data_IF_070280193937
#
_entry.id   IF_070280193937
#
_cell.length_a   1.000
_cell.length_b   1.000
_cell.length_c   1.000
_cell.angle_alpha   90.00
_cell.angle_beta   90.00
_cell.angle_gamma   90.00
#
_symmetry.space_group_name_H-M   'P 1'
#
loop_
_entity.id
_entity.type
_entity.pdbx_description
1 polymer ?
#
# COMPACT_ATOMS: atom_id res chain seq x y z
N UNK A 1 -7.41 10.65 -4.32
CA UNK A 1 -8.06 10.39 -5.41
C UNK A 1 -9.81 9.57 -4.68
N UNK A 2 -9.38 8.20 -3.56
CA UNK A 2 -10.38 7.76 -3.26
C UNK A 2 -11.74 8.90 -1.99
N UNK A 3 -10.99 9.25 -1.57
CA UNK A 3 -11.85 10.08 -0.69
C UNK A 3 -12.26 11.80 -1.63
N UNK A 4 -12.05 12.23 -2.64
CA UNK A 4 -12.13 12.82 -3.72
C UNK A 4 -13.37 12.56 -4.24
N UNK A 5 -13.42 11.06 -4.88
CA UNK A 5 -14.72 10.57 -5.73
C UNK A 5 -15.57 10.06 -4.90
N UNK A 6 -15.30 9.45 -3.85
CA UNK A 6 -15.96 10.02 -2.15
C UNK A 6 -17.24 11.36 -1.88
N UNK A 7 -16.71 12.51 -2.60
CA UNK A 7 -17.12 13.58 -2.14
C UNK A 7 -16.21 14.50 -1.56
N UNK A 8 -15.34 13.99 -1.01
CA UNK A 8 -14.58 15.33 0.20
C UNK A 8 -12.84 15.29 -0.14
N UNK A 9 -13.38 16.66 -1.30
CA UNK A 9 -12.12 17.05 -1.43
C UNK A 9 -10.63 17.03 -0.67
N UNK A 10 -9.69 17.07 -1.38
CA UNK A 10 -8.36 17.35 -0.85
C UNK A 10 -7.44 18.52 -1.77
N UNK A 11 -6.34 18.99 -1.87
CA UNK A 11 -5.78 19.83 -2.06
C UNK A 11 -4.24 19.54 -2.22
N UNK A 12 -2.92 19.09 -3.02
CA UNK A 12 -1.94 18.93 -2.88
C UNK A 12 -1.06 20.20 -2.95
N UNK A 13 -0.79 20.25 -1.47
CA UNK A 13 0.04 21.36 -0.76
C UNK A 13 1.53 21.39 -1.29
N UNK A 14 2.28 22.18 -1.79
CA UNK A 14 3.77 21.63 -1.51
C UNK A 14 4.63 21.84 -0.64
N UNK A 15 5.59 20.47 -0.26
CA UNK A 15 6.17 20.43 0.68
C UNK A 15 5.31 20.19 1.87
N UNK A 16 3.74 20.06 2.59
CA UNK A 16 2.85 19.38 3.42
C UNK A 16 2.45 17.69 2.82
N UNK A 17 1.82 17.95 1.29
CA UNK A 17 1.68 16.95 0.98
C UNK A 17 -0.13 16.87 1.09
N UNK A 18 -0.90 16.07 0.74
CA UNK A 18 -2.29 15.99 0.89
C UNK A 18 -2.82 16.79 2.01
N UNK A 19 -3.86 17.50 2.02
CA UNK A 19 -4.41 18.86 2.62
C UNK A 19 -5.87 18.60 2.27
N UNK A 20 -6.83 18.29 3.79
CA UNK A 20 -8.46 18.41 3.14
C UNK A 20 -9.21 19.10 4.28
N UNK A 21 -9.87 20.45 3.11
CA UNK A 21 -10.25 21.78 4.21
C UNK A 21 -11.35 21.15 4.55
N UNK A 22 -11.95 20.00 4.33
CA UNK A 22 -12.78 19.66 5.33
C UNK A 22 -12.64 17.94 5.96
N UNK A 23 -12.59 17.95 7.38
CA UNK A 23 -12.53 16.29 7.67
C UNK A 23 -14.14 15.39 8.40
N UNK A 24 -13.83 14.15 8.22
CA UNK A 24 -14.92 13.74 9.12
C UNK A 24 -14.86 13.35 10.75
N UNK A 25 -15.83 13.91 11.12
CA UNK A 25 -15.66 13.78 12.31
C UNK A 25 -17.01 13.26 13.35
N UNK A 26 -18.40 13.20 12.28
CA UNK A 26 -19.43 12.95 12.82
C UNK A 26 -19.83 11.61 11.52
N UNK A 27 -20.72 11.08 12.25
CA UNK A 27 -21.56 9.89 11.48
C UNK A 27 -22.67 11.15 10.24
N UNK A 28 -22.98 12.21 10.32
CA UNK A 28 -23.77 12.79 9.49
C UNK A 28 -22.28 13.25 8.36
N UNK A 29 -21.31 13.49 8.33
CA UNK A 29 -20.02 13.47 7.65
C UNK A 29 -19.98 12.38 6.83
N UNK A 30 -20.17 10.93 7.37
CA UNK A 30 -19.83 9.72 6.54
C UNK A 30 -21.14 9.26 6.03
N UNK A 31 -22.48 10.07 6.08
CA UNK A 31 -23.45 10.01 5.57
C UNK A 31 -23.85 10.88 3.80
N UNK A 32 -22.99 11.76 4.20
CA UNK A 32 -22.87 12.59 3.47
C UNK A 32 -22.23 11.67 1.90
N UNK A 33 -21.25 11.27 2.52
CA UNK A 33 -19.99 10.26 1.35
C UNK A 33 -20.92 9.59 0.60
N UNK A 34 -20.54 9.65 -0.67
CA UNK A 34 -20.98 8.73 -1.63
C UNK A 34 -20.14 7.67 -1.75
N UNK A 35 -20.14 6.26 -2.17
CA UNK A 35 -19.86 5.13 -1.84
C UNK A 35 -19.56 4.19 -3.09
N UNK A 36 -18.86 3.21 -2.94
CA UNK A 36 -19.17 1.76 -4.00
C UNK A 36 -18.56 2.03 -5.73
N UNK A 37 -19.67 1.59 -6.25
CA UNK A 37 -18.89 1.50 -8.13
C UNK A 37 -19.36 2.72 -8.43
N UNK A 38 -20.59 3.66 -7.68
CA UNK A 38 -20.90 5.04 -8.18
C UNK A 38 -19.95 5.73 -8.14
N UNK A 39 -19.03 5.90 -6.87
CA UNK A 39 -18.26 6.64 -6.43
C UNK A 39 -17.14 6.26 -7.23
N UNK A 40 -16.64 5.27 -7.24
CA UNK A 40 -15.31 4.50 -8.53
C UNK A 40 -15.87 4.91 -9.63
N UNK A 41 -16.44 5.07 -10.53
CA UNK A 41 -16.77 5.62 -11.86
C UNK A 41 -16.23 6.90 -11.64
N UNK A 42 -16.45 8.23 -11.01
CA UNK A 42 -16.05 9.19 -11.27
C UNK A 42 -14.53 9.31 -11.52
N UNK A 43 -14.16 8.17 -11.01
CA UNK A 43 -12.59 8.41 -11.46
C UNK A 43 -11.90 7.66 -12.87
N UNK A 44 -13.06 7.94 -13.84
CA UNK A 44 -12.39 7.61 -15.49
C UNK A 44 -11.29 7.89 -15.84
N UNK A 45 -11.09 9.10 -15.38
CA UNK A 45 -9.85 9.80 -15.59
C UNK A 45 -8.67 8.41 -15.31
N UNK A 46 -8.64 8.09 -14.49
CA UNK A 46 -7.70 7.17 -13.70
C UNK A 46 -7.51 5.82 -14.84
N UNK A 47 -8.55 5.50 -14.97
CA UNK A 47 -8.70 4.37 -15.55
C UNK A 47 -8.04 4.42 -17.37
N UNK A 48 -8.53 5.96 -18.26
CA UNK A 48 -8.19 5.60 -18.85
C UNK A 48 -6.75 6.18 -19.25
N UNK A 49 -5.93 6.85 -18.19
CA UNK A 49 -4.64 6.93 -17.86
C UNK A 49 -4.05 5.35 -17.92
N UNK A 50 -4.31 4.40 -17.25
CA UNK A 50 -4.20 3.05 -17.14
C UNK A 50 -3.87 2.84 -18.11
N UNK A 51 -5.30 2.39 -18.91
CA UNK A 51 -4.93 1.99 -20.68
C UNK A 51 -4.18 2.80 -21.56
N UNK A 52 -3.87 3.82 -21.58
CA UNK A 52 -3.11 4.10 -22.35
C UNK A 52 -1.64 3.77 -21.72
N UNK A 53 -1.21 3.64 -20.56
CA UNK A 53 -0.08 3.16 -19.89
C UNK A 53 0.05 1.57 -20.08
N UNK A 54 -0.83 1.01 -20.29
CA UNK A 54 -0.67 -0.93 -20.97
C UNK A 54 -0.17 -0.71 -21.93
N UNK A 55 -1.18 -0.08 -22.68
CA UNK A 55 -0.90 0.39 -24.61
C UNK A 55 0.56 0.33 -25.03
N UNK A 56 0.85 1.81 -24.37
CA UNK A 56 2.70 2.15 -24.78
C UNK A 56 3.88 1.35 -24.22
N UNK A 57 3.20 0.65 -22.50
CA UNK A 57 4.47 -0.94 -22.41
C UNK A 57 4.45 -1.53 -23.55
N UNK A 58 4.05 -2.27 -23.92
CA UNK A 58 3.77 -3.39 -25.43
C UNK A 58 3.63 -4.38 -24.79
N UNK A 59 3.06 -4.61 -23.62
CA UNK A 59 3.96 -6.14 -22.71
C UNK A 59 5.53 -6.33 -22.46
N UNK A 60 5.95 -5.15 -22.35
CA UNK A 60 7.65 -5.07 -22.15
C UNK A 60 7.33 -5.74 -20.75
N UNK A 61 6.82 -5.21 -19.80
CA UNK A 61 6.61 -5.29 -18.71
C UNK A 61 5.56 -5.39 -17.84
N UNK A 62 4.95 -5.89 -16.62
CA UNK A 62 3.42 -6.07 -16.14
C UNK A 62 3.55 -4.80 -16.15
N UNK A 63 1.88 -4.33 -15.51
CA UNK A 63 1.51 -2.95 -14.75
C UNK A 63 0.91 -3.35 -13.82
N UNK A 64 1.18 -2.55 -12.67
CA UNK A 64 1.31 -2.86 -11.14
C UNK A 64 -0.23 -1.29 -11.25
N UNK A 65 -1.14 -2.21 -11.14
CA UNK A 65 -2.37 -1.36 -10.21
C UNK A 65 -2.35 -0.99 -8.77
N UNK A 66 -2.52 0.12 -7.76
CA UNK A 66 -2.95 0.48 -6.72
C UNK A 66 -3.78 0.99 -6.03
N UNK A 67 -3.86 0.83 -4.85
CA UNK A 67 -4.76 1.60 -3.78
C UNK A 67 -4.02 1.67 -2.42
N UNK A 68 -4.69 3.18 -1.24
CA UNK A 68 -4.59 2.91 -0.14
C UNK A 68 -5.20 2.14 0.88
N UNK A 69 -4.79 1.78 1.68
CA UNK A 69 -5.11 0.68 2.48
C UNK A 69 -6.65 1.22 3.40
N UNK A 70 -8.09 0.82 3.41
CA UNK A 70 -8.95 1.83 4.06
C UNK A 70 -8.27 2.55 5.54
N UNK A 71 -7.54 1.78 6.50
CA UNK A 71 -7.08 2.48 7.18
C UNK A 71 -5.77 4.16 7.35
N UNK A 72 -5.03 3.31 6.38
CA UNK A 72 -4.56 4.71 5.35
C UNK A 72 -5.23 5.40 4.95
N UNK A 73 -6.40 5.42 4.35
CA UNK A 73 -7.32 6.74 3.92
C UNK A 73 -8.37 7.33 4.97
N UNK A 74 -8.63 6.73 5.93
CA UNK A 74 -8.94 6.95 6.91
C UNK A 74 -8.87 7.93 7.57
N UNK A 75 -7.09 7.25 7.97
CA UNK A 75 -5.84 8.55 8.59
C UNK A 75 -6.09 10.05 8.07
N UNK A 76 -5.86 9.91 6.49
CA UNK A 76 -6.18 12.04 6.09
C UNK A 76 -7.68 11.80 6.02
N UNK A 77 -8.65 11.13 6.14
CA UNK A 77 -9.84 11.82 6.02
C UNK A 77 -10.02 12.51 7.24
N UNK A 78 -9.57 11.79 8.40
CA UNK A 78 -10.34 12.35 9.57
C UNK A 78 -9.26 13.68 9.65
N UNK A 79 -8.11 13.05 9.78
CA UNK A 79 -6.52 14.02 10.35
C UNK A 79 -6.99 15.43 9.17
N UNK A 80 -7.28 15.34 8.41
CA UNK A 80 -6.97 16.36 7.33
C UNK A 80 -5.87 16.52 6.70
N UNK A 81 -4.57 15.85 6.93
CA UNK A 81 -3.44 15.74 6.81
C UNK A 81 -2.48 14.41 7.13
N UNK A 82 -1.00 14.62 6.57
CA UNK A 82 -0.44 13.44 6.94
C UNK A 82 -0.16 14.09 8.54
N UNK A 83 0.05 12.77 9.44
CA UNK A 83 -0.12 13.72 10.90
C UNK A 83 1.17 12.37 11.63
N UNK A 84 2.23 12.59 12.36
CA UNK A 84 2.98 11.69 13.17
C UNK A 84 2.48 10.81 14.06
N UNK A 85 0.78 11.16 14.20
CA UNK A 85 0.34 10.37 15.44
C UNK A 85 -0.90 9.79 15.12
N UNK A 86 -1.29 10.51 14.09
CA UNK A 86 -2.84 10.38 13.83
C UNK A 86 -3.59 10.02 14.86
N UNK A 87 -3.67 11.47 15.92
CA UNK A 87 -4.40 10.86 16.98
C UNK A 87 -6.09 11.46 17.04
N UNK A 88 -6.03 12.22 15.85
CA UNK A 88 -7.57 11.93 15.66
C UNK A 88 -8.59 10.65 14.84
N UNK A 89 -8.00 10.04 14.27
CA UNK A 89 -8.65 8.94 13.81
C UNK A 89 -8.21 7.80 14.98
N UNK A 90 -7.36 7.80 15.54
CA UNK A 90 -7.03 6.97 16.67
C UNK A 90 -8.34 6.86 17.52
N UNK A 91 -8.22 8.17 18.03
CA UNK A 91 -9.42 8.63 18.69
C UNK A 91 -10.55 8.34 18.72
N UNK A 92 -11.23 8.28 17.09
CA UNK A 92 -12.32 7.76 16.73
C UNK A 92 -12.19 6.08 17.26
N UNK A 93 -10.95 5.57 16.85
CA UNK A 93 -11.06 3.60 17.22
C UNK A 93 -11.80 3.53 18.27
N UNK A 94 -11.13 4.49 19.22
CA UNK A 94 -11.66 4.00 20.88
C UNK A 94 -12.78 4.82 21.38
N UNK A 95 -13.06 6.08 20.29
CA UNK A 95 -14.21 6.63 21.22
C UNK A 95 -15.43 5.95 20.86
N UNK A 96 -15.52 6.10 19.62
CA UNK A 96 -17.16 5.37 18.52
C UNK A 96 -16.50 4.11 17.41
N UNK A 97 -15.95 2.94 18.26
CA UNK A 97 -15.54 2.42 17.32
C UNK A 97 -16.54 1.74 16.22
N UNK A 98 -17.99 1.80 16.12
CA UNK A 98 -18.99 1.44 15.25
C UNK A 98 -19.46 2.64 13.87
N UNK A 99 -18.72 3.74 14.53
CA UNK A 99 -18.90 4.97 13.33
C UNK A 99 -17.63 4.96 12.72
N UNK A 100 -16.20 4.68 13.52
CA UNK A 100 -15.15 3.94 12.66
C UNK A 100 -15.16 2.81 12.16
N UNK A 101 -15.83 2.12 11.93
CA UNK A 101 -16.24 0.68 11.07
C UNK A 101 -17.09 0.96 10.13
N UNK A 102 -18.04 1.59 10.10
CA UNK A 102 -19.09 2.23 9.13
C UNK A 102 -18.17 3.11 8.18
N UNK A 103 -17.48 4.07 8.64
CA UNK A 103 -16.17 4.56 7.56
C UNK A 103 -15.38 3.91 6.84
N UNK A 104 -14.64 3.21 7.44
CA UNK A 104 -13.96 1.93 6.95
C UNK A 104 -14.67 0.76 5.54
N UNK A 105 -15.98 0.76 6.13
CA UNK A 105 -16.74 0.07 5.32
C UNK A 105 -16.59 0.61 3.67
N UNK A 106 -17.34 1.88 4.26
CA UNK A 106 -17.67 2.92 2.80
C UNK A 106 -16.37 2.97 2.29
N UNK A 107 -15.25 2.74 2.85
CA UNK A 107 -13.61 3.19 1.67
C UNK A 107 -13.10 1.94 1.37
N UNK A 108 -13.79 0.33 1.74
CA UNK A 108 -13.09 -0.37 1.40
C UNK A 108 -14.16 -0.83 -0.03
N UNK A 109 -15.68 -0.78 -0.10
CA UNK A 109 -16.00 -1.09 -0.82
C UNK A 109 -16.02 -0.34 -1.94
N UNK A 110 -15.82 1.17 -1.75
CA UNK A 110 -14.98 1.98 -2.75
C UNK A 110 -14.13 1.96 -3.56
N UNK A 111 -12.74 1.08 -2.61
CA UNK A 111 -11.96 0.57 -3.14
C UNK A 111 -11.53 -0.45 -4.12
N UNK A 112 -12.36 -1.66 -3.53
CA UNK A 112 -12.87 -2.57 -4.10
C UNK A 112 -13.19 -2.00 -5.49
N UNK A 113 -14.05 -1.74 -6.12
CA UNK A 113 -15.05 -0.56 -6.75
C UNK A 113 -13.65 -0.38 -7.84
N UNK A 114 -13.21 0.61 -7.21
CA UNK A 114 -12.06 0.91 -7.99
C UNK A 114 -10.43 0.19 -8.59
N UNK A 115 -10.64 -0.80 -7.42
CA UNK A 115 -9.22 -1.54 -8.09
C UNK A 115 -9.84 -2.56 -9.14
N UNK A 116 -11.05 -3.13 -9.53
CA UNK A 116 -11.63 -3.61 -10.43
C UNK A 116 -11.46 -2.95 -11.77
N UNK A 117 -11.70 -2.05 -11.52
CA UNK A 117 -11.78 -0.92 -12.52
C UNK A 117 -10.64 -0.69 -13.02
N UNK A 118 -9.81 -0.84 -12.60
CA UNK A 118 -8.13 -0.66 -12.65
C UNK A 118 -8.04 -2.36 -13.47
N UNK A 119 -8.05 -3.23 -12.65
CA UNK A 119 -7.67 -4.62 -13.35
C UNK A 119 -8.60 -4.58 -14.76
N UNK A 120 -10.17 -4.10 -15.06
CA UNK A 120 -10.64 -4.16 -16.32
C UNK A 120 -9.97 -3.10 -17.32
N UNK A 121 -8.70 -2.33 -17.03
CA UNK A 121 -8.08 -1.44 -17.39
C UNK A 121 -6.67 -1.62 -18.07
N UNK A 122 -6.39 -2.85 -17.51
CA UNK A 122 -5.15 -3.47 -17.82
C UNK A 122 -4.17 -3.41 -16.66
N UNK A 123 -4.28 -3.19 -15.12
CA UNK A 123 -3.52 -3.99 -14.44
C UNK A 123 -3.61 -5.35 -14.52
N UNK A 124 -1.99 -5.63 -14.34
CA UNK A 124 -1.77 -7.25 -14.38
C UNK A 124 -1.48 -7.47 -12.74
N UNK A 125 -1.46 -6.52 -12.16
CA UNK A 125 -1.12 -7.20 -10.44
C UNK A 125 -1.52 -5.76 -10.02
N UNK A 126 -2.48 -5.95 -8.26
CA UNK A 126 -2.77 -5.20 -7.72
C UNK A 126 -2.10 -5.05 -6.27
N UNK A 127 -1.53 -3.44 -6.22
CA UNK A 127 -0.88 -3.51 -4.64
C UNK A 127 -1.89 -2.49 -3.54
N UNK A 128 -1.94 -3.37 -2.54
CA UNK A 128 -2.87 -2.65 -1.52
C UNK A 128 -1.22 -1.84 -0.61
N UNK A 129 -1.68 -0.80 -0.08
CA UNK A 129 -0.56 0.22 0.41
C UNK A 129 -1.45 0.44 1.67
N UNK A 130 -1.12 -0.14 2.86
CA UNK A 130 -0.95 0.52 3.67
C UNK A 130 0.23 0.89 4.68
N UNK A 131 0.25 2.26 4.56
CA UNK A 131 1.10 3.02 4.25
C UNK A 131 1.39 3.47 6.27
N UNK A 132 0.42 3.39 7.19
CA UNK A 132 0.07 4.05 8.35
C UNK A 132 -0.28 2.68 9.26
N UNK A 133 -0.08 1.52 8.73
CA UNK A 133 -0.20 0.62 9.53
C UNK A 133 0.54 0.06 11.10
N UNK A 134 2.15 0.86 11.45
CA UNK A 134 2.56 0.80 12.15
C UNK A 134 2.15 2.14 13.45
N UNK A 135 1.30 2.66 13.30
CA UNK A 135 1.25 3.55 13.87
C UNK A 135 -0.23 3.01 14.82
N UNK A 136 -0.57 2.09 14.46
CA UNK A 136 -1.57 1.33 15.17
C UNK A 136 -0.62 0.12 16.15
N UNK A 137 -0.87 -0.63 17.36
CA UNK A 137 -0.77 -1.84 18.00
C UNK A 137 -1.57 -2.92 17.35
N UNK A 138 -1.03 -4.13 17.74
CA UNK A 138 -1.41 -5.14 17.31
C UNK A 138 -2.52 -5.48 17.32
N UNK A 139 -3.58 -5.25 18.45
CA UNK A 139 -4.90 -5.44 18.80
C UNK A 139 -6.00 -4.54 18.08
N UNK A 140 -5.16 -3.09 18.10
CA UNK A 140 -6.11 -1.97 17.25
C UNK A 140 -6.17 -2.25 15.81
N UNK A 141 -4.92 -2.92 15.30
CA UNK A 141 -4.74 -3.17 13.97
C UNK A 141 -5.30 -4.21 13.08
N UNK A 142 -5.91 -5.53 14.28
CA UNK A 142 -6.55 -6.54 14.53
C UNK A 142 -7.78 -6.32 13.71
N UNK A 143 -7.90 -5.14 14.76
CA UNK A 143 -9.50 -4.86 14.83
C UNK A 143 -9.83 -4.24 14.05
N UNK A 144 -9.29 -3.33 13.40
CA UNK A 144 -9.81 -2.47 12.19
C UNK A 144 -9.16 -1.99 11.16
N UNK A 145 -8.06 -2.64 10.89
CA UNK A 145 -7.42 -2.99 9.42
C UNK A 145 -7.68 -4.48 8.95
N UNK A 146 -7.17 -5.15 9.18
CA UNK A 146 -7.48 -6.78 9.22
C UNK A 146 -8.75 -7.34 8.27
N UNK A 147 -9.60 -7.18 8.48
CA UNK A 147 -11.32 -7.20 8.10
C UNK A 147 -10.89 -6.90 6.45
N UNK A 148 -10.30 -5.61 6.36
CA UNK A 148 -10.80 -4.73 5.48
C UNK A 148 -9.97 -5.08 4.53
N UNK A 149 -8.51 -5.03 4.85
CA UNK A 149 -7.63 -5.79 3.85
C UNK A 149 -8.05 -7.04 3.26
N UNK A 150 -8.70 -7.89 4.38
CA UNK A 150 -9.39 -9.21 3.99
C UNK A 150 -9.66 -9.43 2.48
N UNK A 151 -11.23 -8.56 3.15
CA UNK A 151 -12.49 -8.41 2.19
C UNK A 151 -11.58 -7.91 0.49
N UNK A 152 -10.65 -6.69 0.34
CA UNK A 152 -10.26 -6.11 -0.60
C UNK A 152 -9.37 -7.33 -1.01
N UNK A 153 -8.38 -8.18 -0.23
CA UNK A 153 -7.93 -9.55 -1.41
C UNK A 153 -8.83 -10.36 -1.76
N UNK A 154 -10.02 -10.90 -0.95
CA UNK A 154 -10.91 -11.73 -1.31
C UNK A 154 -11.80 -11.40 -2.57
N UNK A 155 -11.81 -9.96 -2.95
CA UNK A 155 -12.35 -9.57 -4.00
C UNK A 155 -11.77 -9.41 -5.42
N UNK A 156 -10.24 -9.54 -4.92
CA UNK A 156 -9.35 -8.88 -6.08
C UNK A 156 -8.37 -10.28 -6.31
N UNK A 157 -7.89 -11.05 -5.36
CA UNK A 157 -7.35 -12.17 -6.22
C UNK A 157 -7.61 -12.92 -7.02
N UNK A 158 -9.07 -13.01 -7.26
CA UNK A 158 -9.55 -14.29 -8.08
C UNK A 158 -8.91 -13.60 -9.44
N UNK A 159 -9.04 -12.27 -9.71
CA UNK A 159 -9.21 -11.39 -10.55
C UNK A 159 -7.70 -11.47 -11.71
N UNK A 160 -6.67 -11.00 -10.50
CA UNK A 160 -4.90 -10.71 -10.29
C UNK A 160 -4.70 -11.11 -9.35
N UNK A 161 -2.92 -11.07 -8.93
CA UNK A 161 -2.54 -11.64 -7.94
C UNK A 161 -2.17 -10.04 -7.27
N UNK A 162 -2.37 -10.36 -5.86
CA UNK A 162 -2.73 -9.19 -4.85
C UNK A 162 -1.30 -9.36 -4.33
N UNK A 163 -0.81 -8.23 -4.06
CA UNK A 163 0.45 -7.73 -3.30
C UNK A 163 0.02 -6.88 -1.76
N UNK A 164 -0.20 -6.89 -0.35
CA UNK A 164 -0.19 -6.52 0.75
C UNK A 164 0.57 -6.10 1.32
N UNK A 165 0.84 -4.52 1.28
CA UNK A 165 2.24 -4.02 2.11
C UNK A 165 1.69 -3.10 3.49
N UNK A 166 2.21 -3.35 4.66
CA UNK A 166 1.77 -2.81 5.62
C UNK A 166 3.05 -2.34 6.37
N UNK A 167 3.19 -1.20 6.22
CA UNK A 167 4.36 -0.37 6.66
C UNK A 167 4.52 -0.66 8.25
N UNK A 168 5.81 -1.00 8.59
CA UNK A 168 5.93 -1.16 10.23
C UNK A 168 5.13 -1.84 10.87
N UNK A 169 4.01 -3.00 10.31
CA UNK A 169 3.10 -3.80 11.36
C UNK A 169 3.85 -4.94 11.17
N UNK A 170 5.21 -5.48 11.63
CA UNK A 170 5.60 -6.48 11.47
C UNK A 170 5.23 -7.65 12.82
N UNK A 171 4.28 -7.40 13.53
CA UNK A 171 3.57 -8.16 14.13
C UNK A 171 2.01 -8.67 13.49
N UNK A 172 2.01 -8.25 12.37
CA UNK A 172 0.32 -8.84 11.61
C UNK A 172 0.66 -9.47 10.54
N UNK A 173 2.43 -10.02 10.42
CA UNK A 173 2.83 -11.16 9.20
C UNK A 173 1.80 -12.16 9.66
N UNK A 174 1.35 -13.20 10.28
CA UNK A 174 0.39 -14.32 10.65
C UNK A 174 -0.61 -13.82 9.61
N UNK A 175 -1.22 -12.47 10.58
CA UNK A 175 -2.86 -12.11 10.02
C UNK A 175 -3.15 -12.06 8.64
N UNK A 176 -1.67 -11.31 7.58
CA UNK A 176 -1.62 -11.29 6.53
C UNK A 176 -1.42 -12.42 5.56
N UNK A 177 -0.73 -13.51 6.10
CA UNK A 177 -0.71 -14.38 5.22
C UNK A 177 -1.97 -15.29 5.61
N UNK A 178 -2.77 -15.39 6.29
CA UNK A 178 -3.91 -15.87 6.44
C UNK A 178 -4.99 -15.40 5.34
N UNK A 179 -4.83 -14.36 4.87
CA UNK A 179 -6.02 -13.69 3.94
C UNK A 179 -5.25 -14.43 2.40
N UNK A 180 -4.51 -15.36 2.21
CA UNK A 180 -3.46 -15.85 1.13
C UNK A 180 -3.01 -14.59 0.17
N UNK A 181 -2.76 -13.48 0.34
CA UNK A 181 -2.62 -12.62 -0.61
C UNK A 181 -1.01 -13.53 -1.09
N UNK A 182 -0.71 -13.26 -2.69
CA UNK A 182 -0.05 -13.77 -3.37
C UNK A 182 1.03 -13.21 -3.05
N UNK A 183 1.52 -12.23 -2.79
CA UNK A 183 2.91 -11.44 -2.39
C UNK A 183 2.83 -10.73 -0.98
N UNK A 184 3.56 -10.77 -0.11
CA UNK A 184 4.10 -9.95 1.26
C UNK A 184 4.76 -8.99 0.70
N UNK A 185 4.50 -7.87 1.36
CA UNK A 185 5.55 -6.30 1.27
C UNK A 185 6.22 -6.17 2.10
N UNK A 186 7.32 -6.27 2.32
CA UNK A 186 7.83 -5.86 3.53
C UNK A 186 8.60 -4.43 3.66
N UNK A 187 8.91 -3.89 4.86
CA UNK A 187 9.57 -2.66 5.14
C UNK A 187 10.95 -3.00 5.41
N UNK A 188 12.24 -1.92 5.66
CA UNK A 188 13.38 -2.28 6.11
C UNK A 188 13.32 -2.07 7.26
N UNK A 189 12.52 -1.75 8.13
CA UNK A 189 12.41 -2.62 9.84
C UNK A 189 12.84 -3.75 10.16
N UNK A 190 11.90 -4.56 9.48
CA UNK A 190 11.55 -5.53 9.87
C UNK A 190 12.74 -6.61 9.12
N UNK A 191 13.46 -7.41 10.41
CA UNK A 191 14.47 -8.34 9.52
C UNK A 191 13.96 -9.29 8.55
N UNK A 192 14.62 -9.93 7.41
CA UNK A 192 13.80 -10.86 6.24
C UNK A 192 13.97 -12.08 7.16
N UNK A 193 15.05 -11.97 7.90
CA UNK A 193 15.06 -13.58 8.49
C UNK A 193 13.94 -14.23 9.40
N UNK A 194 13.36 -12.92 10.27
CA UNK A 194 12.21 -12.90 10.91
C UNK A 194 11.17 -13.74 10.35
N UNK A 195 11.02 -12.70 8.73
CA UNK A 195 9.77 -12.79 7.62
C UNK A 195 9.69 -14.10 7.32
N UNK A 196 11.11 -14.85 7.09
CA UNK A 196 11.07 -16.23 6.86
C UNK A 196 10.36 -17.41 7.58
N UNK A 197 10.76 -16.85 9.34
CA UNK A 197 10.98 -18.00 10.33
C UNK A 197 8.89 -18.02 9.92
N UNK A 198 8.35 -16.95 10.37
CA UNK A 198 7.10 -16.73 10.26
C UNK A 198 6.19 -17.36 9.21
N UNK A 199 6.70 -16.58 7.97
CA UNK A 199 5.90 -17.04 6.74
C UNK A 199 6.15 -18.00 5.69
N UNK A 200 7.59 -18.61 6.06
CA UNK A 200 7.76 -19.85 5.58
C UNK A 200 8.41 -19.35 4.20
N UNK A 201 9.00 -20.42 3.68
CA UNK A 201 9.87 -20.15 2.33
C UNK A 201 8.84 -20.22 1.20
N UNK A 202 7.62 -20.27 1.21
CA UNK A 202 6.87 -20.68 0.12
C UNK A 202 6.48 -19.29 -0.42
N UNK A 203 5.80 -18.24 1.02
CA UNK A 203 5.35 -17.11 0.47
C UNK A 203 6.33 -16.36 -0.62
N UNK A 204 5.68 -15.74 -1.10
CA UNK A 204 6.42 -14.66 -2.27
C UNK A 204 6.40 -13.52 -1.04
N UNK A 205 7.99 -12.64 -0.82
CA UNK A 205 7.85 -11.88 -0.15
C UNK A 205 8.18 -10.49 -1.20
N UNK A 206 8.19 -8.99 -0.87
CA UNK A 206 8.72 -7.96 -1.58
C UNK A 206 9.61 -7.27 -0.75
N UNK A 207 10.36 -6.22 -0.84
CA UNK A 207 11.07 -5.71 -0.53
C UNK A 207 12.62 -6.64 -0.46
N UNK A 208 13.34 -5.64 0.80
CA UNK A 208 12.59 -4.55 2.05
C UNK A 208 14.06 -3.77 2.30
N UNK A 209 15.27 -3.29 1.00
CA UNK A 209 16.13 -2.46 1.25
C UNK A 209 15.87 -1.30 1.86
N UNK A 210 16.39 -0.35 3.12
CA UNK A 210 16.20 0.76 3.14
C UNK A 210 16.21 1.99 2.09
N UNK A 211 15.43 2.57 1.49
CA UNK A 211 15.49 3.34 0.38
C UNK A 211 16.91 4.54 0.74
N UNK A 212 17.60 4.96 1.82
CA UNK A 212 18.74 5.81 1.93
C UNK A 212 19.71 4.69 1.63
N UNK A 213 19.88 3.28 1.46
CA UNK A 213 21.03 3.00 0.37
C UNK A 213 21.39 3.30 -0.49
N UNK A 214 20.01 4.11 -1.37
CA UNK A 214 20.31 4.36 -2.77
C UNK A 214 21.65 5.44 -3.04
N UNK A 215 21.58 6.31 -1.40
CA UNK A 215 22.82 7.09 -1.14
C UNK A 215 24.07 6.77 -0.92
N UNK A 216 23.90 5.51 -1.11
CA UNK A 216 25.60 5.37 -0.81
C UNK A 216 26.51 4.89 -2.05
N UNK A 217 27.67 4.45 -1.90
CA UNK A 217 28.32 4.87 -3.57
C UNK A 217 28.03 3.32 -4.10
N UNK A 218 28.36 2.72 -5.14
CA UNK A 218 27.58 1.91 -6.11
C UNK A 218 28.03 0.45 -5.65
N UNK A 219 29.63 0.19 -4.63
CA UNK A 219 29.78 -1.03 -4.13
C UNK A 219 28.89 -1.51 -2.88
N UNK A 220 28.09 -0.76 -2.20
CA UNK A 220 27.79 -0.73 -1.25
C UNK A 220 26.21 -0.86 -1.48
N UNK A 221 25.69 0.04 -2.59
CA UNK A 221 24.63 -0.66 -3.15
C UNK A 221 24.03 -1.59 -3.26
N UNK A 222 25.59 -2.12 -4.31
CA UNK A 222 25.69 -3.61 -4.83
C UNK A 222 25.75 -5.17 -3.65
N UNK A 223 26.61 -4.72 -2.71
CA UNK A 223 26.81 -5.55 -1.99
C UNK A 223 25.44 -5.59 -1.01
N UNK A 224 24.92 -4.58 -0.23
CA UNK A 224 22.96 -5.12 0.35
C UNK A 224 22.63 -5.47 -0.51
N UNK A 225 22.29 -5.14 -1.44
CA UNK A 225 21.35 -6.06 -2.31
C UNK A 225 21.40 -7.69 -2.91
N UNK A 226 23.10 -7.73 -2.99
CA UNK A 226 22.75 -9.11 -2.67
C UNK A 226 22.76 -9.78 -1.30
N UNK A 227 23.33 -8.98 -0.51
CA UNK A 227 23.59 -9.64 0.55
C UNK A 227 21.47 -10.20 1.44
N UNK A 228 20.74 -8.92 0.83
CA UNK A 228 19.10 -8.89 0.70
C UNK A 228 19.18 -10.28 0.16
N UNK A 229 19.55 -10.50 -1.25
CA UNK A 229 18.93 -11.75 -1.97
C UNK A 229 19.21 -12.93 -1.25
N UNK A 230 20.65 -12.55 -0.88
CA UNK A 230 20.92 -14.38 -0.41
C UNK A 230 20.20 -14.50 0.73
N UNK A 231 20.19 -13.59 1.71
CA UNK A 231 19.16 -13.95 3.45
C UNK A 231 18.11 -14.32 3.07
N UNK A 232 17.42 -13.95 1.47
CA UNK A 232 15.72 -13.99 1.87
C UNK A 232 15.45 -15.43 0.76
N UNK A 233 16.30 -15.58 0.10
CA UNK A 233 16.39 -16.98 -0.92
C UNK A 233 15.32 -17.06 -2.27
N UNK A 234 14.54 -17.94 -2.40
CA UNK A 234 13.90 -18.10 -3.48
C UNK A 234 12.67 -17.52 -3.12
N UNK A 235 11.84 -17.02 -4.50
CA UNK A 235 10.15 -16.29 -3.98
C UNK A 235 10.39 -14.85 -3.47
N UNK A 236 11.46 -14.26 -3.78
CA UNK A 236 11.25 -13.40 -3.62
C UNK A 236 11.56 -11.67 -4.64
N UNK A 237 10.79 -10.73 -4.27
CA UNK A 237 10.53 -9.80 -4.93
C UNK A 237 11.70 -8.81 -4.64
N UNK A 238 12.47 -8.62 -5.27
CA UNK A 238 13.68 -7.46 -4.40
C UNK A 238 12.72 -6.03 -4.99
N UNK A 239 13.04 -5.42 -3.80
CA UNK A 239 12.43 -3.72 -3.98
C UNK A 239 12.88 -3.47 -2.61
N UNK A 240 12.74 -1.65 -2.43
CA UNK A 240 13.44 -1.16 -1.28
C UNK A 240 11.56 -1.42 -0.38
N UNK A 241 12.20 -1.32 0.73
CA UNK A 241 10.91 -0.71 1.58
C UNK A 241 9.92 0.27 1.80
N UNK A 242 10.11 1.29 1.39
CA UNK A 242 8.99 2.38 1.09
C UNK A 242 10.02 2.87 -0.55
N UNK A 243 9.23 4.16 -1.18
CA UNK A 243 9.04 4.47 -2.03
C UNK A 243 10.38 5.67 -2.09
N UNK A 244 11.26 5.60 -3.39
CA UNK A 244 12.39 6.81 -3.46
C UNK A 244 11.81 8.37 -3.20
N UNK A 245 12.93 8.93 -2.35
CA UNK A 245 13.07 10.00 -1.98
C UNK A 245 13.08 11.12 -3.19
N UNK A 246 12.86 11.74 -3.01
CA UNK A 246 12.81 12.96 -4.23
C UNK A 246 14.29 13.93 -4.54
N UNK A 247 15.08 13.26 -3.47
CA UNK A 247 16.32 13.87 -3.92
C UNK A 247 17.15 12.79 -4.12
N UNK A 248 17.27 11.05 -3.69
CA UNK A 248 17.73 9.98 -4.55
C UNK A 248 18.38 9.79 -5.71
N UNK A 249 19.69 9.62 -5.89
CA UNK A 249 20.63 10.12 -7.02
C UNK A 249 19.85 8.79 -8.12
N UNK A 250 19.78 9.42 -9.15
CA UNK A 250 19.31 8.45 -9.91
C UNK A 250 20.51 7.23 -10.41
N UNK A 251 21.76 7.60 -10.14
CA UNK A 251 23.05 6.81 -10.30
C UNK A 251 22.52 5.45 -9.19
N UNK A 252 22.25 5.69 -7.83
CA UNK A 252 21.93 4.76 -7.12
C UNK A 252 20.85 3.98 -6.88
N UNK A 253 19.59 4.16 -7.83
CA UNK A 253 18.78 3.73 -8.44
C UNK A 253 19.19 2.40 -9.56
N UNK A 254 20.06 3.01 -10.48
CA UNK A 254 20.09 2.19 -11.77
C UNK A 254 21.57 1.07 -10.92
N UNK A 255 22.25 1.91 -9.70
CA UNK A 255 23.23 0.63 -9.48
C UNK A 255 22.24 -0.88 -8.65
N UNK A 256 21.02 -0.54 -8.00
CA UNK A 256 20.57 -1.30 -7.42
C UNK A 256 19.69 -2.05 -8.14
N UNK A 257 19.09 -1.75 -9.59
CA UNK A 257 18.77 -2.61 -10.62
C UNK A 257 19.72 -3.37 -11.24
N UNK A 258 20.39 -2.79 -11.65
CA UNK A 258 21.41 -3.91 -12.32
C UNK A 258 22.30 -4.74 -11.58
N UNK A 259 22.66 -4.36 -10.17
CA UNK A 259 22.86 -5.35 -9.23
C UNK A 259 22.02 -6.97 -9.21
N UNK A 260 20.77 -6.15 -9.56
CA UNK A 260 19.34 -6.96 -8.84
C UNK A 260 19.44 -8.38 -9.99
N UNK A 261 19.89 -7.92 -11.32
CA UNK A 261 19.55 -7.88 -12.60
C UNK A 261 20.39 -9.03 -12.90
N UNK A 262 21.64 -8.48 -12.44
CA UNK A 262 23.26 -9.07 -12.67
C UNK A 262 23.35 -10.60 -11.84
N UNK A 263 22.63 -10.70 -10.88
CA UNK A 263 22.36 -11.73 -9.81
C UNK A 263 21.88 -13.35 -10.30
N UNK A 264 22.61 -14.10 -9.88
CA UNK A 264 22.31 -15.62 -10.32
C UNK A 264 21.98 -16.39 -9.41
N UNK A 265 21.32 -16.99 -9.09
CA UNK A 265 20.89 -18.34 -8.05
C UNK A 265 21.74 -19.49 -8.19
#
# INVERSE_FOLDING_TARGET
MIPECMGLEYEMVEKKGPYFPATIQSEADIDKLDSGASAAEKLNYVYQGLSLTKEALDDRVPLIGFAGAPWTLMCYMVEGSGSKTFSKPKRMLYKDPELAHKLLSKITDTTIAYLKHKVAHGADVIQIFDSWAGVLDEHTYKTFCIPYIRKMVEAINPLVPTIVFSKGAWFSLTDLQEMSPNVIGIDWNTDMTHVRQVLGPNQVVQGNLDPCVLYANHKEIETQAISLIKKVGGKHIVNLGHGVYPDTPLDGVKALVNAVKGFRY
#
